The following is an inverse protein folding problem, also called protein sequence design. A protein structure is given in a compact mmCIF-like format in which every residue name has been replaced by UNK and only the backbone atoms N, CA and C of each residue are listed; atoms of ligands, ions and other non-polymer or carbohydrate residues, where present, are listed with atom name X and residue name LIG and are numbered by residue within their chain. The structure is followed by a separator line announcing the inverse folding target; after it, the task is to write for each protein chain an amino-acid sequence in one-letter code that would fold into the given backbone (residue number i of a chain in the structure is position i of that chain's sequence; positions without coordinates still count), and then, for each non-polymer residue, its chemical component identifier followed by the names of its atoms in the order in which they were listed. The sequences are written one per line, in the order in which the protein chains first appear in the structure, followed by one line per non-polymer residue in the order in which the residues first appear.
data_IF_842662645946
#
_entry.id   IF_842662645946
#
_cell.length_a   1.000
_cell.length_b   1.000
_cell.length_c   1.000
_cell.angle_alpha   90.00
_cell.angle_beta   90.00
_cell.angle_gamma   90.00
#
_symmetry.space_group_name_H-M   'P 1'
#
loop_
_entity.id
_entity.type
_entity.pdbx_description
1 polymer ?
#
# COMPACT_ATOMS: atom_id res chain seq x y z
N UNK A 1 60.14 -14.05 33.91
CA UNK A 1 60.86 -12.41 33.38
C UNK A 1 59.81 -11.60 33.01
N UNK A 2 59.94 -10.45 33.62
CA UNK A 2 59.51 -8.94 33.50
C UNK A 2 57.93 -8.81 33.05
N UNK A 3 56.89 -8.80 34.25
CA UNK A 3 56.31 -7.84 33.73
C UNK A 3 56.40 -5.93 33.27
N UNK A 4 56.02 -5.44 32.59
CA UNK A 4 55.86 -4.06 32.45
C UNK A 4 54.48 -3.44 32.20
N UNK A 5 54.39 -3.01 33.75
CA UNK A 5 53.18 -1.66 33.80
C UNK A 5 53.34 -0.82 32.85
N UNK A 6 53.05 -0.09 31.59
CA UNK A 6 52.74 1.62 31.71
C UNK A 6 52.12 2.31 32.60
N UNK A 7 52.60 2.70 33.66
CA UNK A 7 51.68 3.98 34.19
C UNK A 7 51.00 4.80 33.42
N UNK A 8 50.07 5.47 33.52
CA UNK A 8 49.48 6.71 33.08
C UNK A 8 49.39 7.30 34.34
N UNK A 9 50.16 8.21 34.90
CA UNK A 9 49.65 9.11 36.14
C UNK A 9 49.46 10.50 35.49
N UNK A 10 47.74 10.52 35.39
CA UNK A 10 46.84 11.33 35.81
C UNK A 10 47.72 12.68 36.66
N UNK A 11 48.27 13.37 36.31
CA UNK A 11 48.19 15.13 37.13
C UNK A 11 47.39 15.88 37.58
N UNK A 12 46.84 16.15 38.52
CA UNK A 12 45.88 17.43 39.22
C UNK A 12 45.70 18.61 37.97
N UNK A 13 44.37 18.97 37.74
CA UNK A 13 43.94 20.06 38.16
C UNK A 13 43.47 20.71 36.73
N UNK A 14 42.58 20.22 35.84
CA UNK A 14 42.12 21.09 34.84
C UNK A 14 40.42 20.83 34.65
N UNK A 15 40.21 22.12 35.14
CA UNK A 15 38.67 22.07 34.99
C UNK A 15 37.98 21.66 33.77
N UNK A 16 37.31 20.85 33.32
CA UNK A 16 36.54 20.59 32.01
C UNK A 16 35.48 21.30 31.95
N UNK A 17 35.87 22.18 30.59
CA UNK A 17 35.14 22.67 30.46
C UNK A 17 33.95 22.42 30.02
N UNK A 18 32.68 22.41 30.52
CA UNK A 18 31.24 21.84 29.87
C UNK A 18 30.83 22.60 28.81
N UNK A 19 31.45 23.01 27.63
CA UNK A 19 31.50 23.11 26.54
C UNK A 19 31.73 22.09 25.15
N UNK A 20 32.29 20.88 25.35
CA UNK A 20 32.47 19.93 24.06
C UNK A 20 32.17 18.47 24.44
N UNK A 21 30.98 18.39 25.35
CA UNK A 21 29.94 17.49 25.72
C UNK A 21 28.70 17.49 24.64
N UNK A 22 28.52 18.64 23.76
CA UNK A 22 27.59 18.98 23.03
C UNK A 22 28.08 18.79 21.65
N UNK A 23 27.40 18.02 20.93
CA UNK A 23 27.73 18.10 19.09
C UNK A 23 29.00 17.04 18.90
N UNK A 24 28.91 15.69 19.11
CA UNK A 24 28.85 14.38 18.94
C UNK A 24 27.50 14.24 18.79
N UNK A 25 26.49 14.75 17.80
CA UNK A 25 25.21 14.03 17.20
C UNK A 25 25.92 12.80 16.87
N UNK A 26 25.93 11.03 17.41
CA UNK A 26 25.80 10.52 17.28
C UNK A 26 24.09 10.61 16.49
N UNK A 27 24.64 10.57 14.76
CA UNK A 27 23.54 10.23 13.75
C UNK A 27 22.68 8.91 14.21
N UNK A 28 21.94 8.48 14.55
CA UNK A 28 21.26 7.02 14.96
C UNK A 28 20.40 6.91 13.63
N UNK A 29 21.16 6.57 12.98
CA UNK A 29 20.10 5.77 11.87
C UNK A 29 19.23 4.73 12.69
N UNK A 30 17.76 5.81 12.43
CA UNK A 30 16.73 4.91 13.28
C UNK A 30 16.59 3.50 12.00
N UNK A 31 15.97 2.46 12.51
CA UNK A 31 15.43 1.30 11.40
C UNK A 31 13.65 1.32 11.78
N UNK A 32 13.56 0.94 10.94
CA UNK A 32 11.80 1.04 10.65
C UNK A 32 11.70 -0.76 10.16
N UNK A 33 10.60 -1.19 10.61
CA UNK A 33 10.52 -2.70 10.22
C UNK A 33 8.81 -2.22 9.34
N UNK A 34 8.73 -2.88 8.06
CA UNK A 34 7.72 -2.91 7.40
C UNK A 34 6.87 -4.47 7.51
N UNK A 35 6.16 -4.64 7.77
CA UNK A 35 5.08 -5.57 7.98
C UNK A 35 4.27 -5.68 6.88
N UNK A 36 4.38 -6.60 6.13
CA UNK A 36 3.17 -6.71 5.02
C UNK A 36 2.32 -8.14 4.85
N UNK A 37 1.31 -8.14 4.28
CA UNK A 37 0.83 -9.19 3.58
C UNK A 37 -0.39 -9.24 2.06
N UNK A 38 -0.96 -9.79 1.51
CA UNK A 38 -1.11 -9.78 0.12
C UNK A 38 -2.71 -9.32 0.74
N UNK A 39 -3.91 -8.96 -0.06
CA UNK A 39 -5.14 -8.30 0.19
C UNK A 39 -5.59 -8.80 -1.46
N UNK A 40 -7.13 -9.12 -1.71
CA UNK A 40 -7.33 -9.55 -2.62
C UNK A 40 -6.69 -10.81 -3.34
N UNK A 41 -7.01 -11.71 -3.89
CA UNK A 41 -6.52 -12.80 -4.76
C UNK A 41 -5.83 -12.43 -6.08
N UNK A 42 -4.78 -12.91 -6.43
CA UNK A 42 -4.08 -12.50 -7.40
C UNK A 42 -4.56 -12.47 -8.78
N UNK A 43 -5.36 -13.84 -9.00
CA UNK A 43 -5.87 -14.40 -9.74
C UNK A 43 -7.32 -13.39 -10.71
N UNK A 44 -7.66 -13.55 -11.63
CA UNK A 44 -8.78 -12.82 -12.63
C UNK A 44 -9.53 -12.40 -11.86
N UNK A 45 -10.27 -11.22 -11.93
CA UNK A 45 -11.59 -10.94 -12.09
C UNK A 45 -12.72 -10.31 -12.89
N UNK A 46 -14.31 -10.70 -12.56
CA UNK A 46 -15.24 -10.42 -13.64
C UNK A 46 -16.12 -9.85 -12.45
N UNK A 47 -16.59 -10.29 -11.57
CA UNK A 47 -17.89 -10.21 -10.30
C UNK A 47 -18.24 -11.48 -9.25
N UNK A 48 -18.56 -10.90 -8.02
CA UNK A 48 -19.09 -11.60 -7.15
C UNK A 48 -19.65 -13.17 -7.41
N UNK A 49 -20.90 -13.05 -8.06
CA UNK A 49 -21.67 -13.81 -8.71
C UNK A 49 -21.03 -15.21 -9.85
N UNK A 50 -19.58 -14.82 -10.28
CA UNK A 50 -19.35 -15.38 -11.58
C UNK A 50 -18.72 -16.77 -11.22
N UNK A 51 -19.03 -17.83 -11.42
CA UNK A 51 -18.38 -19.41 -11.48
C UNK A 51 -17.06 -19.54 -10.40
N UNK A 52 -16.48 -19.09 -11.33
CA UNK A 52 -14.75 -19.35 -11.25
C UNK A 52 -13.63 -17.63 -10.91
N UNK A 53 -14.08 -16.31 -11.12
CA UNK A 53 -13.36 -15.18 -11.55
C UNK A 53 -14.45 -14.24 -10.16
N UNK A 54 -14.39 -14.52 -9.41
CA UNK A 54 -15.43 -14.26 -8.12
C UNK A 54 -14.91 -13.75 -6.89
N UNK A 55 -13.53 -13.52 -6.69
CA UNK A 55 -12.80 -13.52 -5.68
C UNK A 55 -12.69 -12.26 -4.49
N UNK A 56 -12.22 -10.98 -5.61
CA UNK A 56 -12.11 -9.90 -5.08
C UNK A 56 -11.53 -8.91 -6.56
N UNK A 57 -11.86 -7.50 -6.49
CA UNK A 57 -11.85 -6.45 -7.49
C UNK A 57 -10.44 -5.73 -7.64
N UNK A 58 -9.76 -5.65 -6.81
CA UNK A 58 -8.57 -5.88 -6.39
C UNK A 58 -7.32 -6.31 -5.88
N UNK A 59 -6.28 -5.72 -6.16
CA UNK A 59 -4.89 -7.15 -5.46
C UNK A 59 -3.69 -5.60 -4.86
N UNK A 60 -3.23 -6.32 -4.21
CA UNK A 60 -2.35 -5.47 -3.51
C UNK A 60 -1.65 -5.72 -2.26
N UNK A 61 -0.58 -5.22 -1.82
CA UNK A 61 -0.09 -5.17 -0.80
C UNK A 61 -0.21 -4.34 0.52
N UNK A 62 -0.62 -4.87 1.71
CA UNK A 62 -0.39 -3.74 2.40
C UNK A 62 -0.20 -4.23 4.48
N UNK A 63 -0.38 -3.38 5.35
CA UNK A 63 0.23 -3.84 6.49
C UNK A 63 0.53 -2.40 7.37
N UNK A 64 1.51 -1.95 7.88
CA UNK A 64 2.40 -1.17 8.41
C UNK A 64 3.79 -0.90 8.88
N UNK A 65 4.18 0.03 9.10
CA UNK A 65 5.22 0.52 9.37
C UNK A 65 5.70 0.71 10.73
N UNK A 66 6.99 0.39 11.49
CA UNK A 66 7.04 0.54 13.09
C UNK A 66 8.46 0.99 13.14
N UNK A 67 8.89 2.17 14.45
CA UNK A 67 10.59 1.93 14.70
C UNK A 67 10.70 0.57 15.07
N UNK A 68 12.04 0.51 14.88
CA UNK A 68 11.79 -1.27 14.90
C UNK A 68 12.56 -1.17 16.77
N UNK A 69 12.45 -0.32 17.82
CA UNK A 69 12.62 -0.23 19.36
C UNK A 69 11.17 -0.67 19.52
N UNK A 70 10.02 -0.42 18.62
CA UNK A 70 8.60 -0.46 19.54
C UNK A 70 8.27 -2.13 19.06
N UNK A 71 8.82 -2.38 18.05
CA UNK A 71 8.54 -4.12 17.46
C UNK A 71 8.12 -5.45 18.62
N UNK A 72 8.81 -5.07 19.35
CA UNK A 72 8.58 -6.08 20.72
C UNK A 72 6.92 -5.57 21.65
N UNK A 73 7.24 -4.58 21.62
CA UNK A 73 6.08 -3.71 22.44
C UNK A 73 4.53 -3.90 21.68
N UNK A 74 4.45 -3.93 20.14
CA UNK A 74 3.44 -3.92 19.68
C UNK A 74 3.20 -5.12 19.20
N UNK A 75 4.29 -6.33 19.51
CA UNK A 75 3.68 -7.92 18.92
C UNK A 75 3.24 -8.50 20.44
N UNK A 76 3.88 -7.89 21.52
CA UNK A 76 3.20 -8.51 22.70
C UNK A 76 1.79 -8.17 23.00
N UNK A 77 1.80 -6.71 22.92
CA UNK A 77 0.72 -5.86 22.95
C UNK A 77 -0.80 -6.89 22.15
N UNK A 78 -0.49 -6.89 20.73
CA UNK A 78 -1.29 -7.18 19.51
C UNK A 78 -1.49 -8.95 20.12
N UNK A 79 -0.64 -9.67 20.87
CA UNK A 79 -0.90 -10.73 21.33
C UNK A 79 -2.45 -10.75 22.36
N UNK A 80 -1.40 -10.22 23.27
CA UNK A 80 -2.80 -9.59 24.25
C UNK A 80 -4.20 -9.89 24.56
N UNK A 81 -4.42 -8.75 22.87
CA UNK A 81 -5.37 -8.22 22.43
C UNK A 81 -6.23 -9.72 21.80
N UNK A 82 -5.48 -9.98 20.95
CA UNK A 82 -5.95 -10.83 20.02
C UNK A 82 -6.09 -12.32 20.89
N UNK A 83 -6.10 -13.00 21.96
CA UNK A 83 -5.95 -13.92 22.74
C UNK A 83 -7.19 -13.52 23.74
N UNK A 84 -7.51 -12.27 24.43
CA UNK A 84 -8.72 -12.20 24.99
C UNK A 84 -10.46 -11.89 24.13
N UNK A 85 -9.70 -11.35 22.98
CA UNK A 85 -10.95 -11.60 21.80
C UNK A 85 -11.40 -12.97 21.61
N UNK A 86 -10.25 -13.46 21.38
CA UNK A 86 -10.67 -14.47 21.03
C UNK A 86 -10.24 -16.11 21.89
N UNK A 87 -10.54 -15.25 23.39
CA UNK A 87 -10.36 -16.78 23.87
C UNK A 87 -11.71 -17.77 24.49
N UNK A 88 -12.64 -17.41 23.68
CA UNK A 88 -13.58 -18.53 23.33
C UNK A 88 -12.82 -19.62 22.37
N UNK A 89 -12.31 -19.37 21.34
CA UNK A 89 -12.05 -20.01 20.36
C UNK A 89 -11.08 -20.81 20.57
N UNK A 90 -9.73 -20.50 21.22
CA UNK A 90 -9.00 -20.36 21.62
C UNK A 90 -8.90 -21.52 23.12
N UNK A 91 -10.27 -21.37 24.09
CA UNK A 91 -10.31 -23.05 24.57
C UNK A 91 -10.98 -23.92 24.08
N UNK A 92 -11.49 -23.60 22.48
CA UNK A 92 -11.91 -25.16 21.87
C UNK A 92 -10.72 -25.45 20.82
N UNK A 93 -9.77 -24.99 20.59
CA UNK A 93 -8.22 -25.24 20.30
C UNK A 93 -7.66 -26.01 20.90
N UNK A 94 -6.75 -26.98 19.99
CA UNK A 94 -5.97 -28.14 20.40
C UNK A 94 -4.44 -27.69 19.83
N UNK A 95 -4.92 -26.52 19.70
CA UNK A 95 -3.62 -25.82 19.29
C UNK A 95 -3.01 -24.94 20.15
N UNK A 96 -2.23 -24.82 20.70
CA UNK A 96 -1.43 -24.21 22.11
C UNK A 96 -1.60 -23.05 21.60
N UNK A 97 -1.91 -21.83 22.24
CA UNK A 97 -2.21 -20.15 21.96
C UNK A 97 -0.85 -19.53 21.34
N UNK A 98 -0.06 -19.90 21.43
CA UNK A 98 1.35 -19.33 21.28
C UNK A 98 1.65 -19.70 19.36
N UNK A 99 1.26 -20.76 18.96
CA UNK A 99 0.96 -21.62 17.09
C UNK A 99 -0.25 -21.09 16.85
N UNK A 100 -1.43 -20.02 17.45
CA UNK A 100 -2.59 -20.19 17.08
C UNK A 100 -2.49 -18.80 16.28
N UNK A 101 -3.21 -18.74 14.87
CA UNK A 101 -3.69 -17.65 14.63
C UNK A 101 -5.25 -18.12 14.16
N UNK A 102 -5.22 -16.53 13.75
CA UNK A 102 -7.12 -16.35 13.78
C UNK A 102 -6.74 -15.61 12.00
N UNK A 103 -6.93 -16.00 10.51
CA UNK A 103 -6.69 -15.46 9.73
C UNK A 103 -7.36 -14.10 10.28
N UNK A 104 -7.58 -12.93 9.35
CA UNK A 104 -8.06 -11.69 9.43
C UNK A 104 -9.08 -11.53 8.93
N UNK A 105 -9.39 -12.10 7.45
CA UNK A 105 -10.61 -12.41 7.01
C UNK A 105 -11.66 -13.78 7.15
N UNK A 106 -11.30 -14.42 8.25
CA UNK A 106 -12.10 -15.13 8.83
C UNK A 106 -12.94 -14.22 10.24
N UNK A 107 -12.00 -13.29 10.72
CA UNK A 107 -12.22 -12.36 11.66
C UNK A 107 -13.51 -11.22 11.47
N UNK A 108 -12.59 -10.75 10.23
CA UNK A 108 -13.59 -9.42 9.07
C UNK A 108 -14.66 -10.06 8.36
N UNK A 109 -15.40 -10.65 9.11
CA UNK A 109 -16.97 -10.97 7.46
C UNK A 109 -18.20 -9.89 8.37
N UNK A 110 -19.13 -9.95 7.16
CA UNK A 110 -20.17 -9.03 7.84
C UNK A 110 -20.90 -10.01 8.77
N UNK A 111 -20.93 -11.61 9.14
CA UNK A 111 -21.75 -12.06 10.01
C UNK A 111 -20.97 -11.82 11.34
N UNK A 112 -19.84 -11.99 11.55
CA UNK A 112 -19.48 -11.31 12.67
C UNK A 112 -19.62 -10.31 13.07
N UNK A 113 -19.58 -9.09 12.17
CA UNK A 113 -19.68 -8.14 12.68
C UNK A 113 -21.34 -7.99 13.36
N UNK A 114 -22.18 -8.76 12.39
CA UNK A 114 -23.79 -8.46 12.88
C UNK A 114 -24.06 -9.33 13.86
N UNK A 115 -22.90 -10.09 14.79
CA UNK A 115 -23.05 -10.95 15.95
C UNK A 115 -22.38 -10.65 17.13
N UNK A 116 -20.88 -10.07 16.92
CA UNK A 116 -19.74 -9.33 17.79
C UNK A 116 -19.07 -8.11 17.49
N UNK A 117 -20.01 -7.07 16.97
CA UNK A 117 -19.32 -5.58 16.22
C UNK A 117 -19.15 -5.07 17.74
N UNK A 118 -19.62 -5.14 18.83
CA UNK A 118 -18.69 -4.62 20.07
C UNK A 118 -18.20 -5.34 20.61
N UNK A 119 -17.44 -6.15 20.67
CA UNK A 119 -16.35 -6.63 20.98
C UNK A 119 -15.24 -6.66 20.00
N UNK A 120 -15.33 -6.94 18.59
CA UNK A 120 -14.33 -6.41 17.79
C UNK A 120 -13.84 -5.40 17.24
N UNK A 121 -14.77 -3.80 16.92
CA UNK A 121 -14.52 -2.49 17.45
C UNK A 121 -13.52 -2.51 18.09
N UNK A 122 -13.97 -2.50 19.36
CA UNK A 122 -12.88 -1.82 20.57
C UNK A 122 -11.43 -2.89 20.88
N UNK A 123 -11.58 -3.73 20.39
CA UNK A 123 -10.51 -4.73 19.99
C UNK A 123 -9.36 -3.84 18.76
N UNK A 124 -10.06 -4.03 17.95
CA UNK A 124 -9.28 -3.14 16.83
C UNK A 124 -9.07 -1.65 17.18
N UNK A 125 -9.67 -0.71 17.42
CA UNK A 125 -9.75 0.02 18.40
C UNK A 125 -8.30 0.37 19.40
N UNK A 126 -8.06 -0.52 20.12
CA UNK A 126 -7.17 -0.64 21.15
C UNK A 126 -6.38 -1.11 19.95
N UNK A 127 -5.30 -1.96 19.58
CA UNK A 127 -4.92 -2.69 18.25
C UNK A 127 -4.02 -1.54 17.82
N UNK A 128 -5.12 -0.67 16.88
CA UNK A 128 -4.18 0.49 16.02
C UNK A 128 -4.20 1.85 16.67
N UNK A 129 -4.72 1.83 18.11
CA UNK A 129 -4.30 2.89 18.81
C UNK A 129 -3.64 2.59 19.50
N UNK A 130 -2.65 1.50 20.22
CA UNK A 130 -1.57 1.58 20.20
C UNK A 130 -0.23 1.38 19.25
N UNK A 131 -0.66 0.75 17.86
CA UNK A 131 0.28 1.28 16.71
C UNK A 131 0.75 2.73 16.60
N UNK A 132 -0.24 3.45 16.38
CA UNK A 132 -0.01 5.02 16.34
C UNK A 132 0.65 5.89 17.90
N UNK A 133 0.14 4.84 18.78
CA UNK A 133 0.99 5.61 19.72
C UNK A 133 2.44 5.40 19.87
N UNK A 134 3.03 4.27 19.13
CA UNK A 134 4.12 3.87 18.56
C UNK A 134 4.81 4.15 17.71
N UNK A 135 4.63 5.16 16.88
CA UNK A 135 4.78 5.68 15.95
C UNK A 135 4.64 4.68 14.99
N UNK A 136 3.81 3.94 14.90
CA UNK A 136 3.39 3.41 13.49
C UNK A 136 2.68 3.77 12.77
N UNK A 137 2.38 3.39 11.43
CA UNK A 137 1.52 3.78 10.48
C UNK A 137 1.56 2.73 9.49
N UNK A 138 -0.14 2.88 8.88
CA UNK A 138 -0.50 1.87 7.93
C UNK A 138 0.17 2.42 6.63
N UNK A 139 0.16 1.15 6.03
CA UNK A 139 0.94 0.78 4.42
C UNK A 139 -0.02 0.51 3.30
N UNK A 140 -0.49 0.39 2.34
CA UNK A 140 -0.97 -0.25 1.38
C UNK A 140 -0.53 0.28 -0.11
N UNK A 141 -0.52 -0.39 -0.73
CA UNK A 141 -0.38 -0.36 -2.54
C UNK A 141 -1.58 -1.44 -2.86
N UNK A 142 -2.11 -1.13 -3.97
CA UNK A 142 -3.14 -1.66 -4.61
C UNK A 142 -3.62 -1.24 -5.73
N UNK A 143 -3.92 -2.04 -6.69
CA UNK A 143 -4.83 -1.58 -8.08
C UNK A 143 -5.72 -2.69 -8.36
N UNK A 144 -6.98 -2.18 -9.04
CA UNK A 144 -8.41 -2.55 -9.30
C UNK A 144 -7.68 -3.54 -10.52
N UNK A 145 -8.26 -5.10 -10.73
CA UNK A 145 -8.19 -5.96 -11.89
C UNK A 145 -9.13 -4.79 -12.74
N UNK A 146 -8.18 -5.35 -14.05
CA UNK A 146 -9.08 -5.29 -15.08
C UNK A 146 -10.16 -6.48 -15.11
N UNK A 147 -11.46 -5.87 -16.23
CA UNK A 147 -12.58 -7.09 -15.53
C UNK A 147 -12.40 -8.36 -16.84
N UNK A 148 -12.14 -9.36 -16.72
CA UNK A 148 -12.33 -10.39 -17.76
C UNK A 148 -11.21 -11.48 -17.43
N UNK A 149 -11.36 -12.64 -18.33
CA UNK A 149 -9.87 -13.68 -17.79
C UNK A 149 -8.52 -12.97 -18.55
N UNK A 150 -7.45 -13.57 -18.52
CA UNK A 150 -6.34 -13.51 -18.93
C UNK A 150 -6.36 -13.33 -20.22
N UNK A 151 -7.21 -14.51 -21.37
CA UNK A 151 -7.04 -13.87 -22.59
C UNK A 151 -7.41 -12.71 -23.27
N UNK A 152 -8.45 -12.18 -22.22
CA UNK A 152 -8.76 -10.96 -22.86
C UNK A 152 -8.18 -9.18 -22.20
N UNK A 153 -7.73 -9.91 -21.31
CA UNK A 153 -6.93 -8.44 -20.21
C UNK A 153 -5.35 -8.56 -20.64
N UNK A 154 -4.96 -9.85 -20.81
CA UNK A 154 -3.64 -9.89 -20.93
C UNK A 154 -2.75 -9.40 -19.76
N UNK A 155 -3.23 -9.47 -18.77
CA UNK A 155 -2.37 -9.59 -17.08
C UNK A 155 -2.67 -10.91 -16.44
N UNK A 156 -1.49 -11.53 -16.26
CA UNK A 156 -1.20 -12.69 -15.54
C UNK A 156 -1.50 -12.30 -14.16
N UNK A 157 -1.81 -13.56 -13.45
CA UNK A 157 -1.60 -13.28 -11.95
C UNK A 157 -0.15 -12.74 -11.64
N UNK A 158 1.13 -13.75 -12.03
CA UNK A 158 2.24 -13.24 -12.09
C UNK A 158 3.07 -11.77 -12.51
N UNK A 159 2.23 -11.23 -13.51
CA UNK A 159 2.68 -9.71 -13.98
C UNK A 159 1.63 -8.85 -12.31
N UNK A 160 0.67 -8.87 -12.04
CA UNK A 160 -0.24 -8.19 -11.18
C UNK A 160 0.41 -8.57 -9.57
N UNK A 161 0.76 -9.51 -9.33
CA UNK A 161 1.84 -9.62 -8.28
C UNK A 161 3.09 -9.09 -8.03
N UNK A 162 3.89 -9.32 -9.29
CA UNK A 162 5.45 -8.64 -9.77
C UNK A 162 5.23 -7.01 -9.42
N UNK A 163 4.14 -6.75 -10.40
CA UNK A 163 3.80 -4.76 -10.60
C UNK A 163 3.56 -4.72 -8.90
N UNK A 164 2.32 -5.04 -8.29
CA UNK A 164 2.33 -4.56 -6.73
C UNK A 164 3.23 -4.75 -5.53
N UNK A 165 4.03 -6.06 -5.85
CA UNK A 165 5.38 -5.99 -5.04
C UNK A 165 6.45 -5.08 -5.18
N UNK A 166 6.84 -4.52 -6.61
CA UNK A 166 7.93 -3.55 -6.96
C UNK A 166 7.28 -2.05 -6.58
N UNK A 167 6.13 -2.29 -6.83
CA UNK A 167 5.36 -0.86 -6.53
C UNK A 167 5.18 -0.30 -4.97
N UNK A 168 4.55 -1.04 -4.14
CA UNK A 168 4.77 -1.49 -2.82
C UNK A 168 6.43 -1.17 -2.50
N UNK A 169 6.90 -1.89 -2.30
CA UNK A 169 8.65 -1.77 -2.13
C UNK A 169 9.53 -0.35 -2.63
N UNK A 170 9.09 -0.04 -3.50
CA UNK A 170 9.62 1.59 -4.25
C UNK A 170 8.84 2.81 -2.84
N UNK A 171 7.56 2.36 -2.93
CA UNK A 171 6.65 3.71 -1.58
C UNK A 171 7.33 3.79 -0.22
N UNK A 172 7.76 2.14 -0.06
CA UNK A 172 8.15 1.99 0.92
C UNK A 172 9.79 2.30 1.26
N UNK A 173 10.68 2.18 0.33
CA UNK A 173 11.70 2.92 0.14
C UNK A 173 11.84 4.42 -0.03
N UNK A 174 10.51 4.88 -0.70
CA UNK A 174 10.54 6.16 -0.67
C UNK A 174 10.50 7.17 0.66
N UNK A 175 9.58 6.57 1.58
CA UNK A 175 8.81 6.64 2.67
C UNK A 175 10.74 6.47 3.91
N UNK A 176 11.13 4.92 3.84
CA UNK A 176 12.43 5.61 4.58
C UNK A 176 13.51 6.49 4.09
N UNK A 177 13.67 6.50 2.75
CA UNK A 177 14.11 7.65 2.30
C UNK A 177 14.53 9.11 2.90
N UNK A 178 13.00 9.51 2.59
CA UNK A 178 12.48 10.76 2.75
C UNK A 178 12.35 11.49 4.43
N UNK A 179 12.90 9.79 5.11
CA UNK A 179 13.17 10.11 6.54
C UNK A 179 14.41 9.94 7.09
N UNK A 180 15.12 9.67 6.37
CA UNK A 180 16.61 9.53 6.38
C UNK A 180 16.80 7.88 7.68
N UNK A 181 15.91 7.04 6.87
CA UNK A 181 16.29 6.01 7.67
C UNK A 181 16.35 4.73 7.06
N UNK A 182 16.36 3.87 8.03
CA UNK A 182 16.61 2.57 6.60
C UNK A 182 15.13 1.31 7.12
N UNK A 183 14.86 0.56 6.51
CA UNK A 183 14.30 -0.20 6.43
C UNK A 183 14.53 -1.68 6.35
N UNK A 184 13.41 -2.46 7.07
CA UNK A 184 13.46 -4.18 7.18
C UNK A 184 12.20 -4.21 6.50
N UNK A 185 11.62 -5.23 5.15
CA UNK A 185 10.70 -5.48 5.17
C UNK A 185 10.62 -7.17 5.20
N UNK A 186 9.15 -7.28 6.29
CA UNK A 186 9.49 -8.88 6.08
C UNK A 186 7.42 -9.33 6.05
N UNK A 187 7.42 -10.22 5.00
CA UNK A 187 6.05 -10.63 4.57
C UNK A 187 5.74 -12.03 5.29
N UNK A 188 4.54 -12.44 5.04
CA UNK A 188 4.08 -14.04 4.93
C UNK A 188 4.51 -14.70 3.75
N UNK A 189 4.82 -15.75 4.28
CA UNK A 189 5.46 -16.66 3.18
C UNK A 189 4.35 -17.04 2.46
N UNK A 190 5.07 -17.23 1.07
CA UNK A 190 3.70 -17.50 0.37
C UNK A 190 4.25 -19.30 -0.14
N UNK A 191 3.49 -19.52 -0.97
CA UNK A 191 4.10 -21.14 -1.46
C UNK A 191 5.52 -20.96 -2.25
N UNK A 192 6.36 -21.79 -1.94
CA UNK A 192 7.91 -21.99 -2.78
C UNK A 192 8.30 -21.57 -3.39
N UNK A 193 7.76 -21.86 -4.87
CA UNK A 193 8.20 -21.64 -6.30
C UNK A 193 7.21 -19.81 -6.04
N UNK A 194 6.54 -19.34 -5.65
CA UNK A 194 6.05 -17.90 -5.41
C UNK A 194 7.36 -16.98 -4.94
N UNK A 195 8.30 -17.62 -3.46
CA UNK A 195 8.76 -17.07 -2.40
C UNK A 195 10.16 -17.03 -3.40
N UNK A 196 10.92 -18.14 -3.84
CA UNK A 196 11.95 -17.52 -4.90
C UNK A 196 11.93 -16.36 -6.06
N UNK A 197 10.79 -16.56 -6.81
CA UNK A 197 10.63 -15.64 -8.08
C UNK A 197 10.24 -14.14 -7.66
N UNK A 198 9.50 -14.03 -5.93
CA UNK A 198 9.79 -12.69 -5.40
C UNK A 198 10.50 -12.41 -4.81
N UNK A 199 11.43 -13.39 -4.01
CA UNK A 199 12.96 -13.09 -3.66
C UNK A 199 14.24 -12.51 -4.66
N UNK A 200 13.91 -12.89 -6.37
CA UNK A 200 14.75 -12.46 -7.65
C UNK A 200 14.00 -10.74 -8.01
N UNK A 201 12.71 -10.87 -7.80
CA UNK A 201 12.32 -9.62 -8.41
C UNK A 201 12.46 -8.44 -7.32
N UNK A 202 12.39 -8.58 -6.46
CA UNK A 202 12.69 -7.83 -5.42
C UNK A 202 14.06 -7.48 -5.03
N UNK A 203 15.06 -8.61 -5.44
CA UNK A 203 16.52 -8.18 -5.25
C UNK A 203 16.63 -7.22 -6.73
N UNK A 204 16.30 -7.64 -7.74
CA UNK A 204 16.44 -6.99 -8.96
C UNK A 204 16.05 -5.29 -8.64
N UNK A 205 15.07 -5.30 -8.44
CA UNK A 205 14.26 -4.11 -8.16
C UNK A 205 15.10 -2.91 -6.45
N UNK A 206 15.71 -3.69 -5.74
CA UNK A 206 15.80 -3.34 -4.47
C UNK A 206 17.55 -2.90 -4.80
N UNK A 207 18.54 -3.66 -5.39
CA UNK A 207 19.74 -3.21 -6.03
C UNK A 207 19.88 -2.71 -7.57
N UNK A 208 18.55 -2.08 -8.08
CA UNK A 208 18.57 -1.50 -9.22
C UNK A 208 19.61 0.04 -8.93
N UNK A 209 20.15 -0.01 -9.39
CA UNK A 209 21.39 1.89 -9.76
C UNK A 209 20.49 2.77 -9.62
N UNK A 210 18.96 2.59 -10.41
CA UNK A 210 18.23 3.38 -11.23
C UNK A 210 17.02 4.30 -9.89
N UNK A 211 16.89 3.42 -8.88
CA UNK A 211 16.07 3.85 -8.23
C UNK A 211 17.25 4.32 -6.60
N UNK A 212 17.37 5.50 -6.00
CA UNK A 212 18.32 6.21 -5.20
C UNK A 212 17.75 5.69 -3.80
N UNK A 213 16.33 5.95 -3.90
CA UNK A 213 15.19 5.51 -2.47
C UNK A 213 15.08 4.34 -1.75
N UNK A 214 15.50 3.34 -3.44
CA UNK A 214 15.56 1.89 -2.47
C UNK A 214 16.85 1.43 -1.61
N UNK A 215 17.62 2.37 -1.86
CA UNK A 215 18.98 2.20 -0.86
C UNK A 215 18.92 2.23 0.61
N UNK A 216 17.79 2.49 0.98
CA UNK A 216 16.72 2.90 2.35
C UNK A 216 16.51 1.50 2.49
N UNK A 217 15.72 0.27 1.61
CA UNK A 217 15.63 -1.14 2.22
C UNK A 217 17.03 -1.67 2.19
N UNK A 218 17.54 -2.39 2.96
CA UNK A 218 18.53 -2.94 3.71
C UNK A 218 19.06 -4.47 3.35
N UNK A 219 17.69 -4.41 2.83
CA UNK A 219 17.84 -6.48 2.34
C UNK A 219 16.89 -6.96 1.77
N UNK A 220 16.67 -7.62 1.08
CA UNK A 220 15.34 -8.17 0.07
C UNK A 220 14.49 -8.73 0.96
N UNK A 221 13.22 -8.47 0.92
CA UNK A 221 12.59 -8.94 2.17
C UNK A 221 12.32 -9.95 2.61
N UNK A 222 12.17 -10.39 3.87
CA UNK A 222 12.48 -11.63 4.58
C UNK A 222 10.57 -12.11 4.60
N UNK A 223 10.69 -13.42 4.26
CA UNK A 223 9.64 -13.99 4.40
C UNK A 223 9.32 -14.97 5.54
N UNK A 224 8.34 -15.14 6.50
CA UNK A 224 8.21 -15.64 7.55
C UNK A 224 6.57 -16.36 8.00
N UNK A 225 6.71 -17.06 9.01
CA UNK A 225 5.28 -18.22 8.95
C UNK A 225 4.37 -17.36 9.93
N UNK A 226 3.46 -16.82 9.19
CA UNK A 226 2.36 -16.16 9.89
C UNK A 226 1.99 -16.70 11.14
N UNK A 227 1.37 -17.90 11.34
CA UNK A 227 1.29 -18.68 12.41
C UNK A 227 1.99 -18.51 13.76
N UNK A 228 3.24 -18.07 13.42
CA UNK A 228 4.18 -17.95 14.46
C UNK A 228 4.76 -16.38 14.82
N UNK A 229 4.37 -15.75 14.22
CA UNK A 229 4.63 -13.67 14.45
C UNK A 229 3.70 -13.31 14.36
N UNK A 230 2.90 -12.88 15.70
CA UNK A 230 2.14 -12.19 15.80
C UNK A 230 2.21 -10.86 15.22
N UNK A 231 3.32 -9.79 14.66
CA UNK A 231 3.55 -8.72 14.24
C UNK A 231 2.43 -8.89 12.78
N UNK A 232 3.29 -10.36 11.90
CA UNK A 232 2.58 -11.03 11.02
C UNK A 232 1.07 -10.96 10.91
N UNK A 233 0.24 -11.72 11.17
CA UNK A 233 -0.86 -11.30 11.80
C UNK A 233 -1.60 -10.19 12.19
N UNK A 234 -0.86 -9.77 12.86
CA UNK A 234 -1.50 -7.53 12.73
C UNK A 234 -1.01 -7.42 11.33
N UNK A 235 -0.68 -8.13 10.31
CA UNK A 235 -0.62 -7.20 8.76
C UNK A 235 -1.62 -7.93 7.91
N UNK A 236 -1.73 -9.40 8.40
CA UNK A 236 -3.04 -10.16 7.95
C UNK A 236 -4.26 -9.56 8.23
N UNK A 237 -4.32 -9.00 9.46
CA UNK A 237 -5.38 -8.64 9.73
C UNK A 237 -6.17 -6.47 9.40
N UNK A 238 -4.65 -6.02 8.96
CA UNK A 238 -4.60 -4.52 8.06
C UNK A 238 -5.09 -5.06 6.73
N UNK A 239 -4.50 -6.46 6.09
CA UNK A 239 -4.62 -6.61 4.94
C UNK A 239 -6.78 -7.05 5.24
N UNK A 240 -7.09 -7.47 5.89
CA UNK A 240 -8.13 -7.83 5.52
C UNK A 240 -8.99 -6.71 5.32
N UNK A 241 -8.75 -5.94 6.43
CA UNK A 241 -9.66 -5.17 6.80
C UNK A 241 -9.64 -3.65 5.51
N UNK A 242 -8.41 -3.97 4.94
CA UNK A 242 -8.25 -3.33 3.31
C UNK A 242 -8.50 -3.69 2.06
N UNK A 243 -9.25 -5.09 2.37
CA UNK A 243 -9.52 -6.37 1.74
C UNK A 243 -11.11 -6.04 1.69
N UNK A 244 -11.84 -5.50 3.02
CA UNK A 244 -13.27 -5.35 2.62
C UNK A 244 -13.61 -4.00 2.56
N UNK A 245 -12.63 -2.81 2.70
CA UNK A 245 -12.48 -1.40 2.15
C UNK A 245 -12.68 -1.14 0.64
N UNK A 246 -11.68 -2.14 0.03
CA UNK A 246 -11.20 -1.82 -1.13
C UNK A 246 -12.82 -2.75 -1.71
N UNK A 247 -13.32 -4.08 -1.57
CA UNK A 247 -14.17 -4.70 -2.15
C UNK A 247 -15.37 -3.52 -2.30
N UNK A 248 -15.75 -2.89 -1.18
CA UNK A 248 -16.98 -1.59 -1.01
C UNK A 248 -17.11 -1.04 -2.04
N UNK A 249 -15.81 -0.06 -2.04
CA UNK A 249 -15.08 1.02 -2.96
C UNK A 249 -15.42 0.03 -4.76
N UNK A 250 -15.29 -1.00 -5.13
CA UNK A 250 -14.54 -1.56 -6.55
C UNK A 250 -15.34 -2.57 -6.98
N UNK A 251 -15.97 -3.47 -6.21
CA UNK A 251 -16.69 -4.35 -6.23
C UNK A 251 -18.38 -3.55 -7.12
N UNK A 252 -19.14 -4.68 -7.78
CA UNK A 252 -20.41 -4.20 -8.11
C UNK A 252 -21.56 -4.32 -6.96
N UNK A 253 -21.07 -5.23 -5.73
CA UNK A 253 -21.61 -5.10 -4.89
C UNK A 253 -21.22 -5.31 -3.89
N UNK A 254 -21.56 -5.03 -2.40
CA UNK A 254 -20.55 -5.24 -1.41
C UNK A 254 -21.49 -5.45 -0.13
N UNK A 255 -21.34 -6.24 0.83
CA UNK A 255 -21.75 -6.56 1.88
C UNK A 255 -20.98 -5.52 3.29
N UNK A 256 -19.48 -5.26 2.85
CA UNK A 256 -18.92 -4.41 3.79
C UNK A 256 -18.66 -3.38 3.94
N UNK A 257 -20.08 -2.47 4.05
CA UNK A 257 -20.61 -1.10 4.05
C UNK A 257 -19.77 -0.49 5.48
N UNK A 258 -19.81 -1.55 6.15
CA UNK A 258 -19.31 -1.42 7.62
C UNK A 258 -18.09 -1.22 7.78
N UNK A 259 -16.90 -1.67 7.06
CA UNK A 259 -15.75 -1.89 7.25
C UNK A 259 -15.37 -0.34 6.48
N UNK A 260 -16.16 0.93 6.15
CA UNK A 260 -16.01 2.30 6.08
C UNK A 260 -15.88 3.08 7.56
N UNK A 261 -16.83 3.10 8.11
CA UNK A 261 -16.72 3.30 9.37
C UNK A 261 -15.81 3.27 10.05
N UNK A 262 -15.36 1.53 10.22
CA UNK A 262 -14.22 0.61 11.14
C UNK A 262 -12.99 1.64 10.46
N UNK A 263 -12.91 1.57 9.19
CA UNK A 263 -11.81 1.95 8.81
C UNK A 263 -11.41 3.26 8.92
N UNK A 264 -12.13 4.55 8.78
CA UNK A 264 -12.38 5.79 9.30
C UNK A 264 -11.78 5.87 10.66
N UNK A 265 -12.23 5.09 11.52
CA UNK A 265 -11.65 5.20 12.95
C UNK A 265 -10.35 4.81 13.18
N UNK A 266 -10.09 3.30 12.61
CA UNK A 266 -8.77 2.76 12.40
C UNK A 266 -7.73 4.23 11.97
N UNK A 267 -8.34 4.45 10.60
CA UNK A 267 -7.05 5.84 9.96
C UNK A 267 -6.41 6.87 10.91
N UNK A 268 -7.63 7.24 11.54
CA UNK A 268 -7.91 8.11 13.07
C UNK A 268 -7.17 8.06 13.80
N UNK A 269 -6.29 6.40 14.20
CA UNK A 269 -5.91 5.82 15.23
C UNK A 269 -4.38 5.94 14.61
N UNK A 270 -4.24 4.95 14.25
CA UNK A 270 -3.03 5.38 13.02
C UNK A 270 -3.47 5.32 11.53
N UNK A 271 -2.31 6.48 11.31
CA UNK A 271 -2.11 7.24 10.01
C UNK A 271 -2.06 6.39 8.78
N UNK A 272 -2.32 6.34 8.05
CA UNK A 272 -1.99 5.89 6.56
C UNK A 272 -0.48 6.50 6.42
N UNK A 273 0.40 6.13 5.55
CA UNK A 273 1.36 6.79 4.77
C UNK A 273 0.83 7.59 3.78
N UNK A 274 1.76 8.78 3.43
CA UNK A 274 1.00 9.37 2.65
C UNK A 274 1.23 9.03 1.18
N UNK A 275 2.01 8.06 0.75
CA UNK A 275 2.46 7.44 -0.58
C UNK A 275 1.34 6.44 -0.56
N UNK A 276 0.70 5.73 0.31
CA UNK A 276 -0.38 4.92 0.34
C UNK A 276 -1.57 5.00 -0.93
N UNK A 277 -1.92 4.02 -1.53
CA UNK A 277 -2.73 4.25 -2.31
C UNK A 277 -3.36 3.13 -3.21
N UNK A 278 -4.53 3.48 -3.67
CA UNK A 278 -5.03 2.08 -4.82
C UNK A 278 -5.36 2.92 -6.02
N UNK A 279 -5.00 1.77 -7.45
CA UNK A 279 -5.18 2.90 -8.83
C UNK A 279 -6.47 2.20 -8.95
N UNK A 280 -7.10 2.70 -9.76
CA UNK A 280 -8.44 2.31 -10.35
C UNK A 280 -7.94 2.24 -11.94
N UNK A 281 -9.06 1.15 -12.50
CA UNK A 281 -8.50 0.51 -13.94
C UNK A 281 -9.10 1.68 -15.05
N UNK A 282 -10.02 2.39 -14.43
CA UNK A 282 -10.58 3.53 -14.89
C UNK A 282 -10.29 4.23 -16.46
N UNK A 283 -11.32 3.94 -17.73
CA UNK A 283 -10.76 4.24 -18.82
C UNK A 283 -9.70 6.50 -19.03
N UNK A 284 -10.59 6.52 -17.48
CA UNK A 284 -9.88 8.21 -17.20
C UNK A 284 -8.26 7.54 -16.69
N UNK A 285 -7.53 7.45 -17.88
CA UNK A 285 -5.73 7.42 -17.02
C UNK A 285 -5.23 7.78 -16.29
N UNK A 286 -5.43 7.07 -14.86
CA UNK A 286 -5.01 7.20 -13.84
C UNK A 286 -5.50 8.04 -12.50
N UNK A 287 -6.81 7.12 -12.49
CA UNK A 287 -7.74 7.37 -11.02
C UNK A 287 -7.15 6.94 -10.09
N UNK A 288 -6.92 7.64 -8.97
CA UNK A 288 -6.43 7.28 -7.44
C UNK A 288 -7.42 7.31 -6.58
N UNK A 289 -7.33 6.21 -5.73
CA UNK A 289 -8.27 6.34 -4.36
C UNK A 289 -6.57 6.19 -3.06
N UNK A 290 -7.36 7.63 -2.94
CA UNK A 290 -6.34 7.62 -1.52
C UNK A 290 -6.80 7.49 -0.02
N UNK A 291 -6.30 7.24 1.02
CA UNK A 291 -6.93 6.20 1.97
C UNK A 291 -8.02 6.84 2.73
N UNK A 292 -8.33 9.07 2.59
CA UNK A 292 -9.81 9.02 2.88
C UNK A 292 -10.84 9.09 1.73
N UNK A 293 -10.22 8.42 0.77
CA UNK A 293 -11.49 8.16 -0.36
C UNK A 293 -11.74 7.16 0.05
N UNK A 294 -11.33 5.79 0.52
CA UNK A 294 -11.23 4.51 1.23
C UNK A 294 -12.64 4.57 2.34
N UNK A 295 -12.69 5.84 3.01
CA UNK A 295 -12.96 5.96 4.51
C UNK A 295 -14.64 6.89 4.41
N UNK A 296 -14.97 7.17 2.92
CA UNK A 296 -16.10 7.93 2.94
C UNK A 296 -17.41 7.08 2.02
N UNK A 297 -18.41 7.09 2.71
CA UNK A 297 -19.60 5.91 2.58
C UNK A 297 -19.84 6.21 0.66
N UNK A 298 -19.70 7.09 0.17
CA UNK A 298 -19.52 7.29 -1.23
C UNK A 298 -18.52 6.23 -2.43
N UNK A 299 -19.24 5.34 -3.03
CA UNK A 299 -18.57 4.18 -3.48
C UNK A 299 -17.17 5.20 -4.09
N UNK A 300 -16.06 4.25 -4.72
CA UNK A 300 -15.31 4.92 -5.68
C UNK A 300 -15.54 5.05 -7.01
N UNK A 301 -16.12 4.05 -7.43
CA UNK A 301 -16.33 3.83 -8.83
C UNK A 301 -17.71 5.09 -9.11
N UNK A 302 -18.64 5.48 -8.25
CA UNK A 302 -19.70 6.14 -8.64
C UNK A 302 -18.77 7.90 -8.84
N UNK A 303 -18.05 7.96 -7.71
CA UNK A 303 -17.21 9.46 -8.06
C UNK A 303 -16.95 9.27 -9.49
N UNK A 304 -16.07 8.22 -9.98
CA UNK A 304 -15.23 8.32 -11.25
C UNK A 304 -16.79 8.21 -12.52
N UNK A 305 -17.51 8.00 -12.08
CA UNK A 305 -18.63 7.98 -13.29
C UNK A 305 -19.31 9.38 -12.93
N UNK A 306 -19.48 9.86 -12.25
CA UNK A 306 -19.71 11.79 -12.00
C UNK A 306 -18.46 12.54 -12.67
N UNK A 307 -17.29 12.33 -12.38
CA UNK A 307 -15.93 12.96 -13.05
C UNK A 307 -16.05 12.28 -14.53
N UNK A 308 -15.98 11.50 -14.87
CA UNK A 308 -16.23 11.05 -16.80
C UNK A 308 -17.36 11.69 -17.50
N UNK A 309 -18.26 11.32 -16.51
CA UNK A 309 -19.80 12.84 -17.13
C UNK A 309 -19.52 13.96 -17.27
N UNK A 310 -18.87 14.61 -16.53
CA UNK A 310 -18.66 16.15 -16.27
C UNK A 310 -17.82 16.35 -17.43
N UNK A 311 -16.42 15.46 -17.44
CA UNK A 311 -15.07 15.59 -18.62
C UNK A 311 -15.96 15.66 -19.73
N UNK A 312 -16.77 14.53 -20.17
CA UNK A 312 -17.60 14.78 -21.54
C UNK A 312 -18.33 15.52 -21.53
N UNK A 313 -19.21 16.47 -20.35
CA UNK A 313 -19.57 17.41 -20.95
C UNK A 313 -19.27 18.66 -21.13
N UNK A 314 -18.16 18.58 -20.27
CA UNK A 314 -16.72 19.63 -20.67
C UNK A 314 -16.16 19.52 -22.34
N UNK A 315 -16.05 18.21 -22.44
CA UNK A 315 -15.35 18.16 -23.98
C UNK A 315 -16.38 18.19 -24.84
N UNK A 316 -17.73 17.74 -24.50
CA UNK A 316 -18.35 18.69 -25.98
C UNK A 316 -18.94 20.16 -25.48
N UNK A 317 -19.02 20.53 -24.82
CA UNK A 317 -19.12 22.02 -24.46
C UNK A 317 -18.06 23.03 -25.60
N UNK A 318 -16.67 22.33 -24.94
CA UNK A 318 -15.39 22.50 -26.28
C UNK A 318 -15.72 22.51 -27.12
N UNK A 319 -16.34 21.47 -27.87
CA UNK A 319 -15.95 20.59 -29.01
C UNK A 319 -17.18 21.88 -29.75
N UNK A 320 -18.55 22.05 -28.97
CA UNK A 320 -19.61 22.83 -29.98
C UNK A 320 -18.64 24.53 -29.59
N UNK A 321 -17.83 25.14 -29.02
CA UNK A 321 -17.23 26.07 -28.81
C UNK A 321 -16.61 26.42 -29.69
N UNK A 322 -15.81 25.48 -30.21
CA UNK A 322 -14.75 25.68 -31.01
C UNK A 322 -15.41 25.43 -32.56
N UNK A 323 -16.21 24.71 -32.99
CA UNK A 323 -17.18 24.87 -34.37
C UNK A 323 -17.94 26.08 -33.99
N UNK A 324 -18.42 27.03 -33.47
CA UNK A 324 -19.08 28.15 -33.92
C UNK A 324 -17.60 28.95 -33.66
N UNK A 325 -16.67 28.94 -32.93
CA UNK A 325 -15.50 29.67 -33.38
C UNK A 325 -15.12 29.87 -35.09
N UNK A 326 -14.57 28.54 -35.71
CA UNK A 326 -14.63 28.07 -36.94
C UNK A 326 -15.69 28.95 -37.85
N UNK A 327 -17.16 28.32 -37.85
CA UNK A 327 -18.31 28.45 -37.99
C UNK A 327 -18.06 30.75 -37.97
N UNK A 328 -17.84 31.00 -37.42
CA UNK A 328 -17.91 32.47 -37.39
C UNK A 328 -16.46 33.18 -37.98
N UNK A 329 -16.10 32.40 -38.48
CA UNK A 329 -14.31 32.46 -38.72
C UNK A 329 -13.83 32.79 -40.35
N UNK A 330 -13.25 33.57 -41.19
CA UNK A 330 -13.46 33.78 -42.32
C UNK A 330 -13.02 32.72 -43.22
N UNK A 331 -13.38 33.04 -44.75
CA UNK A 331 -13.14 32.10 -45.19
C UNK A 331 -11.77 31.48 -45.82
N UNK A 332 -11.15 32.65 -45.15
CA UNK A 332 -9.04 31.90 -45.19
C UNK A 332 -8.90 30.80 -43.91
N UNK A 333 -9.81 31.11 -42.68
CA UNK A 333 -9.29 30.62 -42.17
C UNK A 333 -9.73 29.37 -42.02
N UNK A 334 -10.92 28.91 -42.43
CA UNK A 334 -11.41 27.73 -43.17
C UNK A 334 -11.08 26.76 -43.85
N UNK A 335 -10.20 27.23 -44.81
CA UNK A 335 -9.23 26.98 -45.88
C UNK A 335 -7.98 26.57 -45.13
N UNK A 336 -7.83 27.18 -44.62
CA UNK A 336 -6.21 26.58 -43.72
C UNK A 336 -6.59 25.69 -42.85
N UNK A 337 -7.65 25.46 -42.37
CA UNK A 337 -8.28 24.42 -41.44
C UNK A 337 -8.16 22.80 -42.15
N UNK A 338 -9.15 23.00 -43.63
CA UNK A 338 -9.33 21.82 -44.11
C UNK A 338 -7.94 21.58 -45.04
N UNK A 339 -7.18 22.45 -45.30
CA UNK A 339 -5.83 21.76 -45.73
C UNK A 339 -4.84 20.86 -44.82
N UNK A 340 -5.04 21.47 -43.54
CA UNK A 340 -4.06 20.49 -42.32
C UNK A 340 -4.83 19.58 -41.94
N UNK A 341 -6.59 19.14 -42.02
CA UNK A 341 -7.27 18.57 -41.85
C UNK A 341 -6.94 16.85 -42.78
N UNK A 342 -6.99 17.47 -44.20
CA UNK A 342 -6.66 16.10 -45.26
C UNK A 342 -5.27 16.59 -45.35
N UNK A 343 -4.07 16.67 -45.21
CA UNK A 343 -3.09 16.83 -44.70
C UNK A 343 -2.10 16.54 -46.35
N UNK A 344 -2.14 17.85 -47.00
CA UNK A 344 -1.40 17.55 -48.33
C UNK A 344 -0.16 18.15 -47.99
N UNK A 345 0.93 17.24 -48.35
CA UNK A 345 2.49 17.43 -48.17
C UNK A 345 3.05 19.00 -49.01
N UNK A 346 3.47 20.25 -48.66
CA UNK A 346 3.38 21.01 -48.79
C UNK A 346 5.05 20.31 -49.89
N UNK A 347 4.22 20.79 -51.50
CA UNK A 347 5.13 20.58 -52.95
C UNK A 347 5.51 21.68 -53.02
N UNK A 348 6.67 22.53 -52.48
CA UNK A 348 7.47 23.85 -53.28
C UNK A 348 8.85 23.81 -52.35
N UNK A 349 9.63 23.26 -52.97
CA UNK A 349 11.09 24.06 -53.10
C UNK A 349 11.60 23.65 -53.79
N UNK A 350 12.11 24.16 -54.64
CA UNK A 350 12.34 24.32 -56.21
C UNK A 350 13.98 24.04 -55.75
N UNK A 351 14.75 22.92 -55.94
CA UNK A 351 16.28 22.95 -56.98
C UNK A 351 16.21 23.05 -58.52
N UNK A 352 16.57 23.69 -59.24
CA UNK A 352 17.06 23.12 -60.47
C UNK A 352 18.40 23.94 -60.80
N UNK A 353 19.30 23.49 -61.25
CA UNK A 353 19.83 22.54 -61.73
C UNK A 353 21.23 22.42 -61.47
#
# INVERSE_FOLDING_TARGET
MAALQHTFRANSGGQIALSDLATEHITRTLMLIAYLDEFGHQGPYIRHDHPKFNTHPCFGYAGYILPAENVRKMGGYFKYIKENLLAWELSQSEVPADRWEKKGSALLTSNNFRNYEDEIVPALRRIYGKLGQLEGQLFFYGQQKPVGPVSETHETSQDRESHCLIQAINRLGTIAHDRNEKMLVIMDATDTDNRERAVATLGATIYTRNNSTNKSIIEVPLQTESHLYNTVQLADWTCALLGRLTDYHFAEYSDFSWAVDVGRDIFNRAKPTENSIIWSNATSMHSRCFPNGLVVAQRFWEKEQRKQARDARKKEKNSQMFQRLIDAGSDELKAKLEQIRHGSPDTSDDRKP
#
